data_IF_337128657525
#
_entry.id   IF_337128657525
#
_cell.length_a   1.000
_cell.length_b   1.000
_cell.length_c   1.000
_cell.angle_alpha   90.00
_cell.angle_beta   90.00
_cell.angle_gamma   90.00
#
_symmetry.space_group_name_H-M   'P 1'
#
loop_
_entity.id
_entity.type
_entity.pdbx_description
1 polymer ?
#
# COMPACT_ATOMS: atom_id res chain seq x y z
N UNK A 1 -5.14 2.17 -18.56
CA UNK A 1 -4.30 3.15 -17.55
C UNK A 1 -5.26 4.42 -16.92
N UNK A 2 -5.18 4.90 -15.70
CA UNK A 2 -5.85 6.32 -15.36
C UNK A 2 -4.84 7.14 -14.89
N UNK A 3 -5.12 8.10 -14.91
CA UNK A 3 -4.48 9.10 -14.17
C UNK A 3 -5.73 10.02 -13.18
N UNK A 4 -5.53 10.17 -11.76
CA UNK A 4 -5.97 10.81 -11.17
C UNK A 4 -5.27 12.20 -10.71
N UNK A 5 -5.47 13.51 -10.85
CA UNK A 5 -4.66 14.35 -9.75
C UNK A 5 -5.54 15.25 -8.92
N UNK A 6 -4.93 15.45 -7.85
CA UNK A 6 -5.40 15.83 -6.43
C UNK A 6 -4.71 17.14 -6.45
N UNK A 7 -5.81 18.02 -6.19
CA UNK A 7 -4.85 19.71 -5.87
C UNK A 7 -5.94 19.90 -4.73
N UNK A 8 -5.53 19.47 -3.42
CA UNK A 8 -6.05 19.84 -2.18
C UNK A 8 -6.09 21.35 -1.69
N UNK A 9 -6.48 22.25 -2.01
CA UNK A 9 -6.28 23.70 -1.17
C UNK A 9 -6.06 23.95 0.30
N UNK A 10 -5.26 25.11 0.38
CA UNK A 10 -5.02 25.20 2.19
C UNK A 10 -6.54 24.68 2.52
N UNK A 11 -5.99 23.88 3.91
CA UNK A 11 -6.26 23.78 5.18
C UNK A 11 -7.93 22.49 4.91
N UNK A 12 -8.19 22.43 3.73
CA UNK A 12 -8.96 21.20 2.70
C UNK A 12 -8.42 19.91 3.53
N UNK A 13 -10.00 18.95 3.63
CA UNK A 13 -9.38 17.91 4.00
C UNK A 13 -10.47 16.90 2.80
N UNK A 14 -9.90 16.12 2.16
CA UNK A 14 -10.15 15.37 2.03
C UNK A 14 -9.99 13.47 2.30
N UNK A 15 -11.04 12.75 2.00
CA UNK A 15 -10.72 10.74 1.71
C UNK A 15 -11.25 11.05 0.69
N UNK A 16 -10.36 9.88 -0.27
CA UNK A 16 -10.75 8.87 -1.06
C UNK A 16 -10.44 7.54 -1.05
N UNK A 17 -11.71 7.30 -1.24
CA UNK A 17 -11.67 5.40 -1.65
C UNK A 17 -11.46 5.25 -2.85
N UNK A 18 -10.67 4.21 -3.33
CA UNK A 18 -10.88 3.05 -4.37
C UNK A 18 -10.30 1.69 -4.45
N UNK A 19 -11.68 1.11 -5.32
CA UNK A 19 -11.28 -0.66 -5.10
C UNK A 19 -11.32 -1.18 -6.42
N UNK A 20 -10.81 -2.00 -6.94
CA UNK A 20 -10.09 -1.87 -7.98
C UNK A 20 -10.16 -3.64 -8.12
N UNK A 21 -11.79 -4.15 -9.30
CA UNK A 21 -11.78 -5.72 -9.17
C UNK A 21 -11.85 -5.53 -11.06
N UNK A 22 -10.95 -6.84 -10.83
CA UNK A 22 -11.04 -7.36 -12.41
C UNK A 22 -12.37 -8.39 -13.01
N UNK A 23 -12.93 -7.94 -13.63
CA UNK A 23 -14.45 -8.53 -14.23
C UNK A 23 -14.11 -8.88 -15.41
N UNK A 24 -14.53 -10.24 -16.55
CA UNK A 24 -13.89 -10.43 -17.53
C UNK A 24 -14.57 -11.59 -18.23
N UNK A 25 -14.78 -12.12 -19.50
CA UNK A 25 -15.02 -13.31 -19.93
C UNK A 25 -13.91 -14.24 -20.35
N UNK A 26 -12.95 -14.13 -19.15
CA UNK A 26 -11.66 -14.85 -19.35
C UNK A 26 -10.89 -14.75 -20.80
N UNK A 27 -11.25 -13.65 -21.75
CA UNK A 27 -10.19 -13.71 -22.88
C UNK A 27 -9.56 -12.43 -22.88
N UNK A 28 -8.10 -12.65 -22.63
CA UNK A 28 -6.89 -11.87 -22.65
C UNK A 28 -6.29 -11.37 -21.06
N UNK A 29 -5.49 -10.54 -20.93
CA UNK A 29 -5.08 -10.51 -19.80
C UNK A 29 -5.52 -9.16 -19.41
N UNK A 30 -6.45 -8.56 -17.81
CA UNK A 30 -6.54 -7.90 -17.34
C UNK A 30 -5.26 -6.99 -16.99
N UNK A 31 -5.26 -5.90 -17.50
CA UNK A 31 -3.85 -5.01 -17.29
C UNK A 31 -4.60 -3.79 -16.70
N UNK A 32 -4.10 -3.47 -15.63
CA UNK A 32 -4.50 -2.02 -14.55
C UNK A 32 -3.01 -1.53 -13.97
N UNK A 33 -2.65 -0.07 -15.26
CA UNK A 33 -1.57 0.59 -14.61
C UNK A 33 -2.43 2.04 -13.73
N UNK A 34 -2.91 2.07 -12.73
CA UNK A 34 -3.32 4.06 -12.57
C UNK A 34 -1.99 4.58 -12.24
N UNK A 35 -2.33 5.79 -12.26
CA UNK A 35 -1.29 6.46 -11.76
C UNK A 35 -2.05 7.80 -10.69
N UNK A 36 -1.70 8.16 -9.47
CA UNK A 36 -2.12 8.78 -8.93
C UNK A 36 -1.19 10.00 -8.48
N UNK A 37 -1.67 11.92 -8.46
CA UNK A 37 -0.78 12.52 -8.36
C UNK A 37 -1.64 13.32 -7.09
N UNK A 38 -0.74 13.92 -5.97
CA UNK A 38 -1.46 14.35 -4.81
C UNK A 38 -0.84 15.97 -4.78
N UNK A 39 -1.40 16.62 -4.56
CA UNK A 39 -0.84 18.09 -4.01
C UNK A 39 -1.37 18.64 -3.05
N UNK A 40 -0.61 18.57 -1.42
CA UNK A 40 -1.32 19.34 -0.77
C UNK A 40 -0.78 20.38 -0.51
N UNK A 41 -1.60 21.47 -0.25
CA UNK A 41 -1.06 23.00 -0.19
C UNK A 41 -1.22 23.27 1.57
N UNK A 42 -0.16 24.02 2.11
CA UNK A 42 -0.33 24.51 3.57
C UNK A 42 -2.07 23.72 4.57
N UNK A 43 -1.56 23.31 5.31
CA UNK A 43 -2.48 22.48 6.56
C UNK A 43 -3.50 21.80 5.70
N UNK A 44 -3.50 20.99 4.48
CA UNK A 44 -4.35 20.23 3.73
C UNK A 44 -3.78 18.74 4.10
N UNK A 45 -5.11 18.20 4.22
CA UNK A 45 -4.87 16.94 4.80
C UNK A 45 -5.72 15.62 3.56
N UNK A 46 -5.08 14.31 3.65
CA UNK A 46 -5.60 13.49 2.48
C UNK A 46 -5.42 12.18 2.73
N UNK A 47 -6.95 11.35 2.77
CA UNK A 47 -6.97 9.54 3.61
C UNK A 47 -7.15 9.46 2.21
N UNK A 48 -6.17 8.43 1.49
CA UNK A 48 -6.24 7.83 0.08
C UNK A 48 -6.04 6.17 0.69
N UNK A 49 -7.48 5.47 0.41
CA UNK A 49 -7.51 4.26 1.05
C UNK A 49 -7.59 3.59 -0.26
N UNK A 50 -6.93 2.39 -0.78
CA UNK A 50 -6.76 1.32 -2.20
C UNK A 50 -6.92 0.14 -1.89
N UNK A 51 -7.83 -0.65 -2.60
CA UNK A 51 -7.86 -2.04 -2.47
C UNK A 51 -7.93 -2.82 -3.51
N UNK A 52 -7.03 -3.79 -3.51
CA UNK A 52 -7.34 -4.67 -4.77
C UNK A 52 -7.44 -6.37 -4.50
N UNK A 53 -8.53 -6.86 -4.40
CA UNK A 53 -8.72 -7.85 -3.96
C UNK A 53 -8.91 -8.72 -5.29
N UNK A 54 -8.93 -8.77 -6.35
CA UNK A 54 -9.44 -9.81 -7.08
C UNK A 54 -9.72 -9.39 -8.97
N UNK A 55 -9.26 -10.32 -9.46
CA UNK A 55 -9.52 -9.95 -10.72
C UNK A 55 -8.64 -9.39 -12.12
N UNK A 56 -7.07 -8.87 -11.16
CA UNK A 56 -6.54 -7.68 -11.95
C UNK A 56 -4.94 -8.94 -12.20
N UNK A 57 -4.95 -9.13 -13.43
CA UNK A 57 -3.62 -10.20 -13.74
C UNK A 57 -2.21 -9.28 -13.72
N UNK A 58 -2.02 -8.14 -13.98
CA UNK A 58 -1.08 -7.13 -14.27
C UNK A 58 -1.62 -5.81 -13.31
N UNK A 59 -0.45 -5.03 -12.69
CA UNK A 59 -1.10 -4.41 -11.93
C UNK A 59 0.63 -3.19 -11.71
N UNK A 60 0.91 -1.85 -12.20
CA UNK A 60 1.48 -1.26 -12.09
C UNK A 60 0.78 -0.09 -11.44
N UNK A 61 0.79 0.36 -10.22
CA UNK A 61 -0.14 0.91 -9.59
C UNK A 61 1.37 1.95 -8.85
N UNK A 62 1.04 3.84 -9.51
CA UNK A 62 1.93 4.29 -8.85
C UNK A 62 1.37 5.87 -8.00
N UNK A 63 2.07 6.10 -7.33
CA UNK A 63 1.27 7.66 -6.07
C UNK A 63 2.07 8.16 -5.96
N UNK A 64 1.89 9.80 -6.42
CA UNK A 64 3.06 10.49 -6.20
C UNK A 64 2.54 11.98 -5.65
N UNK A 65 3.03 12.46 -4.80
CA UNK A 65 2.56 13.26 -3.46
C UNK A 65 3.45 14.06 -3.39
N UNK A 66 2.69 15.75 -3.01
CA UNK A 66 4.11 16.85 -2.74
C UNK A 66 2.87 17.36 -1.45
N UNK A 67 3.95 17.86 -0.47
CA UNK A 67 3.29 18.04 0.77
C UNK A 67 3.89 19.83 1.11
N UNK A 68 2.88 20.33 1.21
CA UNK A 68 3.40 22.18 1.46
C UNK A 68 3.13 22.06 3.27
N UNK A 69 3.65 23.11 3.63
CA UNK A 69 3.84 22.97 5.21
C UNK A 69 2.43 23.08 6.00
N UNK A 70 2.49 21.99 7.38
CA UNK A 70 1.79 21.52 8.03
C UNK A 70 0.88 20.64 6.94
N UNK A 71 0.98 20.15 6.36
CA UNK A 71 0.44 19.23 4.96
C UNK A 71 0.53 17.48 5.48
N UNK A 72 -0.59 16.90 5.86
CA UNK A 72 -0.89 15.66 6.06
C UNK A 72 -1.32 14.53 5.25
N UNK A 73 -1.03 13.59 4.55
CA UNK A 73 -0.88 12.29 3.76
C UNK A 73 -1.22 11.16 4.55
N UNK A 74 -1.87 10.56 4.52
CA UNK A 74 -2.05 8.92 4.63
C UNK A 74 -2.52 8.03 4.08
N UNK A 75 -1.94 7.21 3.61
CA UNK A 75 -2.49 6.34 2.57
C UNK A 75 -2.30 4.71 3.03
N UNK A 76 -3.21 3.77 3.17
CA UNK A 76 -3.61 2.67 3.52
C UNK A 76 -3.77 2.18 1.77
N UNK A 77 -2.97 0.98 1.97
CA UNK A 77 -3.35 -0.13 0.47
C UNK A 77 -3.16 -1.41 1.35
N UNK A 78 -4.34 -1.76 0.30
CA UNK A 78 -4.75 -3.53 0.71
C UNK A 78 -4.77 -4.30 -0.97
N UNK A 79 -3.56 -5.23 -0.82
CA UNK A 79 -3.70 -5.84 -1.94
C UNK A 79 -3.84 -7.60 -1.68
N UNK A 80 -4.67 -8.19 -2.44
CA UNK A 80 -4.44 -9.71 -2.22
C UNK A 80 -4.69 -9.85 -4.17
N UNK A 81 -2.90 -11.22 -4.18
CA UNK A 81 -3.04 -11.39 -5.55
C UNK A 81 -2.74 -12.98 -5.25
N UNK A 82 -3.59 -13.68 -6.47
CA UNK A 82 -3.62 -15.17 -6.49
C UNK A 82 -3.06 -15.93 -7.97
N UNK A 83 -2.83 -17.10 -8.23
CA UNK A 83 -2.25 -17.56 -9.08
C UNK A 83 -1.35 -16.90 -10.27
N UNK A 84 -1.14 -16.70 -10.75
CA UNK A 84 0.28 -16.04 -11.50
C UNK A 84 0.01 -14.32 -11.32
N UNK A 85 -0.86 -13.46 -10.94
CA UNK A 85 -0.77 -12.64 -11.05
C UNK A 85 0.38 -11.73 -10.76
N UNK A 86 0.49 -10.54 -11.06
CA UNK A 86 1.95 -9.46 -10.61
C UNK A 86 0.95 -8.21 -10.08
N UNK A 87 1.59 -7.69 -9.00
CA UNK A 87 1.52 -6.47 -8.47
C UNK A 87 2.48 -5.48 -8.20
N UNK A 88 2.72 -4.42 -8.55
CA UNK A 88 3.47 -3.73 -8.13
C UNK A 88 2.80 -2.30 -8.15
N UNK A 89 3.25 -1.61 -6.57
CA UNK A 89 3.12 0.09 -6.57
C UNK A 89 3.99 0.24 -5.85
N UNK A 90 3.93 1.36 -6.49
CA UNK A 90 5.26 2.76 -6.40
C UNK A 90 4.62 3.77 -5.59
N UNK A 91 5.49 4.19 -4.31
CA UNK A 91 4.94 5.20 -3.97
C UNK A 91 6.37 6.35 -3.60
N UNK A 92 5.78 7.63 -3.99
CA UNK A 92 6.82 8.66 -4.26
C UNK A 92 6.18 10.19 -3.13
N UNK A 93 6.93 10.28 -1.90
CA UNK A 93 6.29 11.01 -1.41
C UNK A 93 7.72 12.12 -1.34
N UNK A 94 7.32 13.88 -1.62
CA UNK A 94 8.15 14.65 -1.31
C UNK A 94 7.24 15.74 -0.04
N UNK A 95 8.55 15.97 0.87
CA UNK A 95 7.88 16.38 2.52
C UNK A 95 8.62 17.73 2.23
N UNK A 96 7.97 19.20 1.40
CA UNK A 96 8.55 19.94 0.79
C UNK A 96 8.62 21.62 2.33
N UNK A 97 7.12 20.74 2.99
CA UNK A 97 6.94 21.82 4.17
C UNK A 97 7.15 21.43 5.48
N UNK A 98 7.70 22.69 6.01
CA UNK A 98 7.88 22.28 7.78
C UNK A 98 6.51 21.89 8.58
N UNK A 99 6.84 20.48 9.38
CA UNK A 99 5.32 20.06 9.66
C UNK A 99 4.80 18.99 9.12
N UNK A 100 5.05 18.77 7.73
CA UNK A 100 4.46 18.08 7.02
C UNK A 100 4.98 16.15 7.48
N UNK A 101 3.52 15.73 6.85
CA UNK A 101 3.96 14.58 7.60
C UNK A 101 3.12 13.19 6.49
N UNK A 102 3.70 11.97 6.41
CA UNK A 102 3.23 10.92 5.41
C UNK A 102 3.45 10.19 5.93
N UNK A 103 2.18 9.36 6.26
CA UNK A 103 2.04 8.10 6.60
C UNK A 103 1.26 6.98 5.34
N UNK A 104 2.37 6.07 4.99
CA UNK A 104 2.12 5.08 3.92
C UNK A 104 1.87 3.34 4.66
N UNK A 105 0.72 2.68 4.73
CA UNK A 105 0.97 1.61 5.30
C UNK A 105 0.33 0.48 3.85
N UNK A 106 1.22 -0.38 3.00
CA UNK A 106 0.92 -1.33 2.80
C UNK A 106 0.54 -3.06 3.17
N UNK A 107 -0.76 -3.49 2.99
CA UNK A 107 -1.10 -4.56 4.01
C UNK A 107 -1.36 -5.53 2.93
N UNK A 108 -0.42 -6.69 2.36
CA UNK A 108 -0.67 -7.85 1.05
C UNK A 108 -0.93 -8.96 1.33
N UNK A 109 -1.54 -9.83 0.59
CA UNK A 109 -1.52 -11.45 0.66
C UNK A 109 -1.15 -12.13 -0.39
N UNK A 110 -0.21 -12.81 -0.89
CA UNK A 110 0.75 -13.26 -2.12
C UNK A 110 0.09 -14.61 -2.00
N UNK A 111 -0.16 -15.21 -2.86
CA UNK A 111 -0.59 -16.80 -2.98
C UNK A 111 -0.51 -17.10 -4.39
N UNK A 112 -0.34 -18.32 -4.70
CA UNK A 112 0.09 -19.61 -5.31
C UNK A 112 1.04 -19.08 -5.72
N UNK A 113 1.49 -18.90 -7.07
CA UNK A 113 2.71 -18.00 -8.05
C UNK A 113 2.90 -16.75 -8.30
N UNK A 114 1.73 -16.41 -7.39
CA UNK A 114 1.45 -14.79 -7.74
C UNK A 114 2.85 -14.18 -7.49
N UNK A 115 3.36 -12.91 -7.79
CA UNK A 115 4.33 -12.02 -7.60
C UNK A 115 3.76 -10.05 -6.80
N UNK A 116 4.84 -10.28 -5.66
CA UNK A 116 4.59 -8.47 -5.36
C UNK A 116 5.48 -7.98 -4.94
N UNK A 117 5.95 -6.41 -5.84
CA UNK A 117 6.75 -5.47 -5.13
C UNK A 117 6.29 -4.29 -4.22
N UNK A 118 6.76 -4.38 -3.47
CA UNK A 118 6.11 -2.59 -3.01
C UNK A 118 7.51 -1.87 -3.18
N UNK A 119 7.47 -0.68 -3.68
CA UNK A 119 8.66 0.26 -3.86
C UNK A 119 8.03 2.01 -3.08
N UNK A 120 8.50 2.13 -1.90
CA UNK A 120 8.41 3.55 -1.01
C UNK A 120 9.81 4.50 -1.48
N UNK A 121 9.52 5.90 -2.05
CA UNK A 121 10.43 6.77 -1.48
C UNK A 121 9.88 8.19 -0.71
N UNK A 122 10.68 8.50 0.44
CA UNK A 122 10.43 9.61 1.10
C UNK A 122 12.13 10.66 0.96
N UNK A 123 11.55 12.01 0.62
CA UNK A 123 12.37 12.79 0.57
C UNK A 123 11.71 13.95 1.72
N UNK A 124 12.51 13.80 2.67
CA UNK A 124 11.92 14.57 3.63
C UNK A 124 13.00 16.11 3.70
N UNK A 125 12.29 16.89 2.83
CA UNK A 125 13.06 18.26 2.58
C UNK A 125 13.15 19.06 3.39
N UNK A 126 12.39 19.59 4.33
CA UNK A 126 12.26 20.31 5.74
C UNK A 126 11.81 19.38 6.77
N UNK A 127 12.03 20.48 8.15
CA UNK A 127 11.32 19.87 9.40
C UNK A 127 10.23 18.97 9.20
N UNK A 128 10.13 17.81 8.85
CA UNK A 128 9.08 16.12 8.52
C UNK A 128 9.43 15.43 9.68
N UNK A 129 8.25 14.56 8.96
CA UNK A 129 8.12 13.04 9.52
C UNK A 129 7.47 12.09 8.43
N UNK A 130 8.16 11.20 8.25
CA UNK A 130 7.60 10.21 7.14
C UNK A 130 7.80 8.81 7.63
N UNK A 131 6.34 7.45 7.31
CA UNK A 131 7.10 6.48 8.08
C UNK A 131 6.65 5.83 6.69
N UNK A 132 6.82 4.87 6.41
CA UNK A 132 6.22 3.45 5.78
C UNK A 132 6.54 2.25 5.91
N UNK A 133 5.03 1.39 5.78
CA UNK A 133 4.93 0.07 6.54
C UNK A 133 4.13 -0.49 5.49
N UNK A 134 5.31 -2.20 5.30
CA UNK A 134 4.96 -2.58 4.12
C UNK A 134 4.95 -4.69 5.15
N UNK A 135 3.59 -4.86 5.39
CA UNK A 135 3.68 -5.72 5.78
C UNK A 135 3.00 -7.20 5.09
N UNK A 136 3.64 -8.23 4.59
CA UNK A 136 2.88 -9.31 3.86
C UNK A 136 2.92 -10.42 4.09
N UNK A 137 2.00 -10.84 3.77
CA UNK A 137 1.47 -12.75 4.68
C UNK A 137 1.71 -13.30 3.13
N UNK A 138 2.76 -14.22 2.96
CA UNK A 138 3.29 -14.81 1.41
C UNK A 138 2.57 -16.41 1.62
N UNK A 139 1.90 -16.93 0.81
CA UNK A 139 1.45 -17.99 0.90
C UNK A 139 2.05 -18.91 -0.06
N UNK A 140 2.46 -20.31 -0.37
CA UNK A 140 2.42 -21.59 -1.63
C UNK A 140 4.08 -21.20 -1.70
N UNK A 141 3.79 -20.94 -3.38
CA UNK A 141 5.21 -20.42 -3.98
C UNK A 141 5.37 -19.21 -4.54
N UNK A 142 4.13 -17.80 -3.70
CA UNK A 142 4.28 -16.64 -4.24
C UNK A 142 5.49 -15.94 -3.92
N UNK A 143 6.18 -14.66 -4.26
CA UNK A 143 7.29 -13.61 -4.02
C UNK A 143 6.71 -12.52 -4.01
N UNK A 144 6.99 -11.82 -2.85
CA UNK A 144 7.08 -10.83 -2.24
C UNK A 144 8.41 -9.79 -2.13
N UNK A 145 8.74 -8.98 -2.42
CA UNK A 145 9.58 -7.85 -2.24
C UNK A 145 9.45 -6.49 -2.17
N UNK A 146 10.12 -5.88 -0.88
CA UNK A 146 9.98 -4.35 -0.96
C UNK A 146 11.70 -3.78 -1.03
N UNK A 147 11.32 -2.51 -1.66
CA UNK A 147 12.38 -1.56 -1.75
C UNK A 147 12.12 -0.45 -1.39
N UNK A 148 12.26 0.21 -0.31
CA UNK A 148 12.48 1.40 0.63
C UNK A 148 13.21 2.16 0.33
N UNK A 149 13.10 3.90 0.18
CA UNK A 149 14.34 4.40 -0.13
C UNK A 149 14.00 5.85 0.71
N UNK A 150 14.84 6.37 1.27
CA UNK A 150 14.18 7.31 2.39
C UNK A 150 15.45 8.24 2.78
N UNK A 151 15.40 9.64 2.27
CA UNK A 151 15.85 10.64 1.44
C UNK A 151 16.18 11.80 2.92
N UNK A 152 16.85 12.07 4.15
CA UNK A 152 16.57 12.84 4.48
C UNK A 152 17.62 14.03 4.38
N UNK A 153 17.33 15.32 3.69
CA UNK A 153 17.78 16.59 3.37
C UNK A 153 17.77 17.63 3.70
N UNK A 154 17.00 17.59 5.35
CA UNK A 154 16.86 18.20 6.65
C UNK A 154 17.29 17.86 7.54
N UNK A 155 18.31 18.52 8.43
CA UNK A 155 18.30 17.97 10.11
C UNK A 155 17.31 17.59 11.45
N UNK A 156 16.45 17.68 10.59
CA UNK A 156 15.00 17.24 11.37
C UNK A 156 13.99 17.01 10.82
N UNK A 157 14.18 15.95 9.78
CA UNK A 157 13.58 15.43 8.77
C UNK A 157 13.57 14.27 9.69
N UNK A 158 12.24 13.34 10.27
CA UNK A 158 12.41 12.34 10.99
C UNK A 158 11.83 10.93 9.70
N UNK A 159 12.52 9.96 9.32
CA UNK A 159 11.63 9.34 7.99
C UNK A 159 12.40 7.64 8.62
N UNK A 160 11.47 6.81 8.81
CA UNK A 160 11.14 5.41 8.86
C UNK A 160 10.38 4.20 8.30
N UNK A 161 10.98 3.55 7.70
CA UNK A 161 10.71 2.31 7.33
C UNK A 161 10.47 1.24 7.71
N UNK A 162 9.23 0.55 7.99
CA UNK A 162 9.46 -0.61 8.84
C UNK A 162 8.94 -1.73 7.88
N UNK A 163 9.01 -3.18 7.98
CA UNK A 163 8.92 -4.64 6.71
C UNK A 163 8.52 -5.46 7.80
N UNK A 164 7.53 -6.02 7.35
CA UNK A 164 7.36 -7.63 7.85
C UNK A 164 6.74 -8.60 6.81
N UNK A 165 7.72 -9.50 6.30
CA UNK A 165 7.38 -10.41 4.76
C UNK A 165 7.28 -11.88 5.54
N UNK A 166 6.72 -12.56 5.58
CA UNK A 166 6.64 -14.12 6.01
C UNK A 166 5.41 -14.54 5.76
N UNK A 167 5.35 -16.22 6.40
CA UNK A 167 3.92 -16.89 6.38
C UNK A 167 3.43 -16.58 7.41
N UNK A 168 2.03 -17.21 7.30
CA UNK A 168 1.44 -17.52 8.81
C UNK A 168 1.75 -18.20 9.64
N UNK A 169 1.67 -17.66 10.84
CA UNK A 169 3.04 -18.22 12.42
C UNK A 169 1.81 -19.38 12.20
N UNK A 170 2.80 -20.89 12.64
CA UNK A 170 2.09 -22.07 12.28
C UNK A 170 1.14 -22.34 14.18
N UNK A 171 1.55 -21.13 15.13
CA UNK A 171 0.85 -21.05 16.36
C UNK A 171 -0.48 -20.10 16.16
N UNK A 172 -0.90 -19.60 15.14
CA UNK A 172 -1.95 -18.75 14.96
C UNK A 172 -3.41 -20.08 14.48
N UNK A 173 -2.31 -20.20 13.08
CA UNK A 173 -3.50 -21.58 12.43
C UNK A 173 -3.94 -22.71 13.50
N UNK A 174 -2.71 -23.51 14.36
CA UNK A 174 -3.14 -24.45 15.20
C UNK A 174 -4.12 -23.69 16.44
N UNK A 175 -4.04 -22.34 16.71
CA UNK A 175 -4.88 -21.89 17.75
C UNK A 175 -6.44 -22.24 16.82
N UNK A 176 -7.09 -21.79 16.41
CA UNK A 176 -7.79 -21.26 15.37
C UNK A 176 -8.92 -22.86 15.42
N UNK A 177 -7.47 -23.93 14.52
CA UNK A 177 -7.97 -25.27 14.57
C UNK A 177 -8.92 -26.09 16.04
N UNK A 178 -7.94 -25.45 17.00
CA UNK A 178 -8.82 -26.29 18.31
C UNK A 178 -9.83 -25.54 18.47
N UNK A 179 -10.19 -24.53 18.15
CA UNK A 179 -11.75 -23.84 18.02
C UNK A 179 -12.65 -24.44 16.99
N UNK A 180 -12.38 -25.47 16.40
CA UNK A 180 -13.41 -26.06 15.06
C UNK A 180 -12.95 -26.13 13.81
N UNK A 181 -12.25 -25.01 13.74
CA UNK A 181 -12.29 -24.60 12.13
C UNK A 181 -10.89 -25.67 11.40
N UNK A 182 -11.31 -25.84 10.14
CA UNK A 182 -10.47 -26.30 9.12
C UNK A 182 -9.46 -25.52 9.01
N UNK A 183 -8.62 -26.07 8.58
CA UNK A 183 -6.73 -25.64 7.93
C UNK A 183 -7.08 -24.41 7.31
N UNK A 184 -7.88 -24.53 6.04
CA UNK A 184 -8.71 -23.94 5.55
C UNK A 184 -9.37 -22.45 5.95
N UNK A 185 -10.33 -22.60 6.46
CA UNK A 185 -11.03 -21.66 7.32
C UNK A 185 -10.28 -20.99 8.01
N UNK A 186 -9.30 -21.54 9.07
CA UNK A 186 -8.25 -20.73 9.99
C UNK A 186 -7.44 -19.93 9.12
N UNK A 187 -6.77 -20.45 8.00
CA UNK A 187 -5.93 -19.56 7.22
C UNK A 187 -7.27 -18.05 6.32
N UNK A 188 -7.99 -18.26 6.02
CA UNK A 188 -9.00 -17.43 5.47
C UNK A 188 -9.72 -16.33 5.97
N UNK A 189 -9.68 -16.60 7.80
CA UNK A 189 -9.68 -16.31 8.51
C UNK A 189 -8.42 -14.88 9.24
N UNK A 190 -7.58 -15.74 9.19
CA UNK A 190 -6.35 -14.49 9.32
C UNK A 190 -6.12 -13.56 8.29
N UNK A 191 -6.16 -14.04 6.76
CA UNK A 191 -5.89 -13.45 5.76
C UNK A 191 -7.23 -12.41 5.63
N UNK A 192 -8.30 -12.37 6.29
CA UNK A 192 -9.79 -11.64 5.68
C UNK A 192 -9.38 -10.70 7.10
N UNK A 193 -8.48 -10.86 8.48
CA UNK A 193 -8.73 -10.30 9.42
C UNK A 193 -7.17 -9.43 9.27
N UNK A 194 -6.16 -9.91 8.55
CA UNK A 194 -4.83 -9.07 7.82
C UNK A 194 -5.20 -7.65 6.76
N UNK A 195 -5.83 -8.22 5.87
CA UNK A 195 -6.74 -7.36 4.78
C UNK A 195 -7.61 -6.15 6.08
N UNK A 196 -7.92 -6.27 6.80
CA UNK A 196 -9.23 -4.97 7.64
C UNK A 196 -8.56 -4.01 7.51
#
# INVERSE_FOLDING_TARGET
DGLHRFFVGKNAKVRYVEKHYGEGDGRGKRVMNPTTEVHLEEGASMILEATQISGIDDTLRKTIATLAENATLEVQEKVLTTGEQNAVSEFVADLNGAGSSCNIVSRTVARDKSTQHFSSTLNGNAACSGHTECDSIIMDSAKVSASPQLTAANVDASLIHEAAIGKIAGEQLLKLMTLGLTEQEAEERIVSGFLK
#
